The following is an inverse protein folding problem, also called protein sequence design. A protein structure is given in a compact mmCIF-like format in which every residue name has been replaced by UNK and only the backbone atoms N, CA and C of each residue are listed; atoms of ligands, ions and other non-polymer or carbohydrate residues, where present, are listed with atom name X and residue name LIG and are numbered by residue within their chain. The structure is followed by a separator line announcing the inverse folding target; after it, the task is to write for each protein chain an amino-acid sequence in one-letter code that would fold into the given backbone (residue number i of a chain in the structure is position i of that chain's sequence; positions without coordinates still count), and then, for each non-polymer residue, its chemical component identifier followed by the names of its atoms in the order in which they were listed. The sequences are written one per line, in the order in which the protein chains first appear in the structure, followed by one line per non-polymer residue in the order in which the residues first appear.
data_IF_755579827634
#
_entry.id   IF_755579827634
#
_cell.length_a   1.000
_cell.length_b   1.000
_cell.length_c   1.000
_cell.angle_alpha   90.00
_cell.angle_beta   90.00
_cell.angle_gamma   90.00
#
_symmetry.space_group_name_H-M   'P 1'
#
loop_
_entity.id
_entity.type
_entity.pdbx_description
1 polymer ?
#
# COMPACT_ATOMS: atom_id res chain seq x y z
N UNK A 1 11.52 -9.90 2.90
CA UNK A 1 12.70 -9.15 3.79
C UNK A 1 12.11 -7.92 3.55
N UNK A 2 11.62 -6.94 3.25
CA UNK A 2 10.93 -5.81 3.11
C UNK A 2 9.82 -5.88 4.02
N UNK A 3 9.07 -6.26 3.99
CA UNK A 3 7.19 -6.38 4.51
C UNK A 3 7.99 -7.41 5.60
N UNK A 4 8.56 -8.07 5.98
CA UNK A 4 8.67 -9.27 6.81
C UNK A 4 9.53 -8.14 7.75
N UNK A 5 10.38 -7.12 7.38
CA UNK A 5 11.03 -6.54 8.43
C UNK A 5 10.09 -5.27 8.61
N UNK A 6 8.57 -5.09 8.28
CA UNK A 6 7.58 -4.43 9.08
C UNK A 6 6.80 -4.97 10.63
N UNK A 7 6.72 -3.98 11.43
CA UNK A 7 5.70 -4.62 12.55
C UNK A 7 4.17 -4.65 11.72
N UNK A 8 3.27 -5.96 12.46
CA UNK A 8 1.70 -5.91 11.65
C UNK A 8 1.26 -4.68 11.71
N UNK A 9 0.99 -3.22 12.83
CA UNK A 9 0.59 -2.17 12.57
C UNK A 9 0.50 -1.18 11.39
N UNK A 10 1.98 -1.47 11.10
CA UNK A 10 3.04 -0.75 9.42
C UNK A 10 2.26 -1.46 8.75
N UNK A 11 2.14 -2.63 8.62
CA UNK A 11 1.61 -3.64 7.26
C UNK A 11 0.13 -2.89 7.02
N UNK A 12 -0.81 -2.97 8.06
CA UNK A 12 -2.27 -2.57 8.11
C UNK A 12 -2.32 -1.30 8.06
N UNK A 13 -1.12 0.23 8.66
CA UNK A 13 -1.32 1.54 7.88
C UNK A 13 0.04 1.80 7.88
N UNK A 14 0.55 1.82 6.40
CA UNK A 14 1.60 2.14 6.13
C UNK A 14 1.68 3.79 6.54
N UNK A 15 0.58 4.62 6.75
CA UNK A 15 0.85 6.04 6.65
C UNK A 15 1.72 6.04 8.33
N UNK A 16 1.62 5.36 9.07
CA UNK A 16 2.86 5.29 10.46
C UNK A 16 4.15 5.31 10.01
N UNK A 17 4.42 4.81 8.69
CA UNK A 17 6.01 4.51 8.18
C UNK A 17 6.91 5.73 8.58
N UNK A 18 7.17 6.62 8.71
CA UNK A 18 7.71 7.83 9.40
C UNK A 18 9.69 7.32 9.32
N UNK A 19 10.35 8.34 9.30
CA UNK A 19 11.62 8.03 8.80
C UNK A 19 12.69 7.26 9.37
N UNK A 20 12.16 6.88 10.98
CA UNK A 20 12.71 6.56 11.53
C UNK A 20 12.73 4.81 11.29
N UNK A 21 11.24 4.52 11.46
CA UNK A 21 10.72 3.42 11.28
C UNK A 21 10.99 2.48 9.40
N UNK A 22 11.75 3.62 8.46
CA UNK A 22 12.03 3.97 7.00
C UNK A 22 13.49 3.03 7.38
N UNK A 23 14.27 3.45 8.16
CA UNK A 23 15.65 3.17 8.38
C UNK A 23 15.78 1.47 9.14
N UNK A 24 14.82 1.33 10.12
CA UNK A 24 14.62 0.52 11.09
C UNK A 24 14.26 -0.61 9.43
N UNK A 25 13.75 -0.49 8.91
CA UNK A 25 13.70 -1.48 7.66
C UNK A 25 14.61 -2.12 6.76
N UNK A 26 14.81 -1.34 6.58
CA UNK A 26 15.78 -1.19 5.69
C UNK A 26 17.49 -1.16 6.20
N UNK A 27 17.40 -1.33 6.92
CA UNK A 27 18.75 -1.95 8.32
C UNK A 27 18.25 -4.05 8.05
N UNK A 28 16.52 -3.73 8.25
CA UNK A 28 16.46 -5.48 8.78
C UNK A 28 16.23 -6.40 7.99
N UNK A 29 16.17 -5.94 6.35
CA UNK A 29 15.87 -6.54 5.40
C UNK A 29 17.49 -6.32 4.12
N UNK A 30 18.00 -5.48 4.64
CA UNK A 30 19.41 -5.57 4.13
C UNK A 30 19.31 -4.34 2.91
N UNK A 31 18.57 -3.74 2.90
CA UNK A 31 18.05 -2.82 1.76
C UNK A 31 17.93 -1.19 1.96
N UNK A 32 18.01 -0.40 1.08
CA UNK A 32 18.43 1.06 1.43
C UNK A 32 16.69 1.75 1.45
N UNK A 33 17.11 2.75 2.26
CA UNK A 33 15.90 3.62 2.59
C UNK A 33 15.32 4.09 1.57
N UNK A 34 15.73 4.33 0.29
CA UNK A 34 14.99 4.84 -1.13
C UNK A 34 14.32 3.48 -1.78
N UNK A 35 14.78 2.00 -1.41
CA UNK A 35 13.99 1.13 -1.45
C UNK A 35 12.79 0.88 -1.06
N UNK A 36 12.70 1.23 0.65
CA UNK A 36 11.18 1.19 0.96
C UNK A 36 10.76 2.44 0.71
N UNK A 37 10.93 3.75 0.77
CA UNK A 37 10.32 4.46 -0.05
C UNK A 37 9.57 4.24 -1.60
N UNK A 38 10.37 3.89 -2.36
CA UNK A 38 9.65 3.04 -3.90
C UNK A 38 8.42 2.12 -3.21
N UNK A 39 8.93 1.41 -2.59
CA UNK A 39 7.51 0.45 -2.39
C UNK A 39 6.31 0.75 -1.73
N UNK A 40 6.66 1.92 -0.66
CA UNK A 40 5.56 2.45 0.27
C UNK A 40 4.69 3.37 -1.43
N UNK A 41 5.31 4.04 -2.22
CA UNK A 41 4.73 4.85 -3.41
C UNK A 41 3.81 3.55 -4.08
N UNK A 42 4.45 2.55 -4.62
CA UNK A 42 3.57 1.36 -5.03
C UNK A 42 2.67 0.90 -4.54
N UNK A 43 3.02 0.80 -3.33
CA UNK A 43 1.42 0.62 -2.17
C UNK A 43 0.58 1.35 -2.48
N UNK A 44 0.40 2.64 -2.19
CA UNK A 44 -0.38 4.13 -2.71
C UNK A 44 -0.81 3.46 -3.78
N UNK A 45 0.08 3.78 -4.53
CA UNK A 45 -0.65 3.51 -6.12
C UNK A 45 -1.67 2.62 -6.21
N UNK A 46 -0.97 1.39 -6.12
CA UNK A 46 -2.05 0.53 -6.03
C UNK A 46 -3.54 0.35 -5.62
N UNK A 47 -3.03 0.91 -4.02
CA UNK A 47 -4.38 0.85 -3.10
C UNK A 47 -5.09 1.96 -4.01
N UNK A 48 -4.93 2.81 -4.71
CA UNK A 48 -5.60 4.51 -5.07
C UNK A 48 -6.02 3.75 -6.26
N UNK A 49 -5.92 2.43 -6.91
CA UNK A 49 -6.24 1.85 -8.17
C UNK A 49 -7.23 0.67 -7.70
N UNK A 50 -7.03 -0.17 -7.06
CA UNK A 50 -8.17 -0.88 -6.05
C UNK A 50 -9.22 -0.16 -5.56
N UNK A 51 -8.78 1.02 -4.95
CA UNK A 51 -9.94 1.83 -4.38
C UNK A 51 -11.47 2.68 -5.34
N UNK A 52 -10.79 2.81 -6.59
CA UNK A 52 -11.16 3.33 -8.28
C UNK A 52 -12.30 2.00 -8.54
N UNK A 53 -11.30 0.84 -8.63
CA UNK A 53 -11.89 -0.21 -9.48
C UNK A 53 -13.10 -0.90 -9.02
N UNK A 54 -12.70 -0.59 -7.48
CA UNK A 54 -14.39 -0.91 -6.21
C UNK A 54 -15.33 0.03 -5.92
N UNK A 55 -15.04 1.09 -6.70
CA UNK A 55 -16.01 2.51 -6.75
C UNK A 55 -16.72 2.25 -8.30
N UNK A 56 -15.92 1.73 -9.26
CA UNK A 56 -16.64 1.48 -10.23
C UNK A 56 -17.63 -0.02 -10.22
N UNK A 57 -17.10 -0.87 -9.37
CA UNK A 57 -17.50 -2.02 -9.23
C UNK A 57 -19.33 -1.73 -8.54
N UNK A 58 -19.42 -0.83 -7.36
CA UNK A 58 -20.08 -0.15 -6.78
C UNK A 58 -21.69 0.37 -7.75
N UNK A 59 -20.66 1.32 -8.80
CA UNK A 59 -21.56 2.47 -9.57
C UNK A 59 -21.93 1.59 -11.03
N UNK A 60 -21.44 0.23 -11.18
CA UNK A 60 -21.91 -0.53 -12.68
C UNK A 60 -23.45 -1.68 -11.85
N UNK A 61 -23.75 -1.91 -10.67
CA UNK A 61 -24.99 -2.62 -10.54
C UNK A 61 -25.84 -1.81 -10.50
N UNK A 62 -26.13 -0.74 -11.11
CA UNK A 62 -27.33 -0.01 -11.07
C UNK A 62 -28.36 0.71 -11.95
N UNK A 63 -27.45 0.63 -13.07
CA UNK A 63 -28.38 0.80 -14.08
C UNK A 63 -28.19 0.06 -15.71
N UNK A 64 -28.95 -1.05 -15.15
CA UNK A 64 -28.78 -1.16 -16.67
C UNK A 64 -30.73 -2.18 -16.72
N UNK A 65 -31.27 -1.29 -16.80
CA UNK A 65 -32.78 -1.79 -17.20
C UNK A 65 -32.69 -3.12 -18.72
N UNK A 66 -32.57 -3.86 -17.38
CA UNK A 66 -32.95 -5.34 -18.41
C UNK A 66 -34.23 -4.58 -19.19
N UNK A 67 -34.60 -5.19 -20.67
CA UNK A 67 -35.69 -5.05 -21.39
C UNK A 67 -36.91 -5.99 -21.09
#
# INVERSE_FOLDING_TARGET
AMIDSMTPEERTHPHLIDGSRRRRIARGSGTTIQEVNRLLRQFDDARTLMKQMSGLGKKGKLQFPLP
#
